data_IF_684442019002
#
_entry.id   IF_684442019002
#
_cell.length_a   1.000
_cell.length_b   1.000
_cell.length_c   1.000
_cell.angle_alpha   90.00
_cell.angle_beta   90.00
_cell.angle_gamma   90.00
#
_symmetry.space_group_name_H-M   'P 1'
#
loop_
_entity.id
_entity.type
_entity.pdbx_description
1 polymer ?
#
# COMPACT_ATOMS: atom_id res chain seq x y z
N UNK A 1 32.28 -16.17 -10.19
CA UNK A 1 32.40 -14.46 -9.61
C UNK A 1 32.18 -14.51 -7.81
N UNK A 2 32.56 -14.22 -6.95
CA UNK A 2 32.11 -14.71 -5.69
C UNK A 2 31.30 -13.70 -4.94
N UNK A 3 30.08 -13.87 -5.03
CA UNK A 3 29.31 -12.95 -4.40
C UNK A 3 29.66 -12.15 -3.26
N UNK A 4 29.98 -10.45 -3.41
CA UNK A 4 29.96 -10.01 -1.79
C UNK A 4 29.30 -10.18 -1.15
N UNK A 5 30.01 -10.41 0.44
CA UNK A 5 28.95 -11.11 1.72
C UNK A 5 29.63 -9.75 2.78
N UNK A 6 29.23 -9.63 4.14
CA UNK A 6 29.52 -9.61 4.95
C UNK A 6 28.97 -9.92 6.26
N UNK A 7 29.41 -11.76 6.25
CA UNK A 7 28.94 -12.59 7.14
C UNK A 7 29.35 -12.35 8.61
N UNK A 8 30.14 -11.72 9.04
CA UNK A 8 30.20 -10.81 10.40
C UNK A 8 28.71 -10.21 10.54
N UNK A 9 28.84 -9.34 9.83
CA UNK A 9 27.40 -8.73 10.29
C UNK A 9 25.94 -9.57 10.26
N UNK A 10 26.09 -10.52 9.31
CA UNK A 10 24.82 -11.15 9.62
C UNK A 10 24.79 -11.88 11.03
N UNK A 11 25.74 -12.76 11.25
CA UNK A 11 25.83 -13.10 12.72
C UNK A 11 26.02 -12.14 13.48
N UNK A 12 25.65 -10.84 13.28
CA UNK A 12 25.50 -10.34 14.66
C UNK A 12 24.23 -9.78 14.83
N UNK A 13 23.74 -9.34 13.19
CA UNK A 13 22.41 -9.30 12.87
C UNK A 13 21.30 -10.53 13.90
N UNK A 14 21.93 -11.13 13.13
CA UNK A 14 20.79 -12.58 13.64
C UNK A 14 20.99 -13.46 15.51
N UNK A 15 22.52 -12.63 15.97
CA UNK A 15 22.82 -12.55 17.35
C UNK A 15 21.85 -11.46 18.03
N UNK A 16 21.73 -10.71 17.48
CA UNK A 16 20.98 -9.69 18.41
C UNK A 16 19.56 -10.24 17.94
N UNK A 17 18.89 -10.25 17.12
CA UNK A 17 17.70 -10.91 16.65
C UNK A 17 17.32 -12.14 17.60
N UNK A 18 18.12 -12.98 18.51
CA UNK A 18 17.87 -13.92 18.98
C UNK A 18 18.21 -13.51 20.63
N UNK A 19 18.80 -12.50 21.00
CA UNK A 19 19.11 -12.09 22.13
C UNK A 19 17.46 -10.95 22.34
N UNK A 20 17.36 -10.39 21.69
CA UNK A 20 15.77 -9.38 21.28
C UNK A 20 14.70 -9.61 20.11
N UNK A 21 14.14 -10.91 20.40
CA UNK A 21 13.21 -11.07 19.50
C UNK A 21 12.46 -10.32 19.23
N UNK A 22 11.90 -8.93 20.06
CA UNK A 22 11.01 -7.61 19.52
C UNK A 22 11.45 -7.07 18.53
N UNK A 23 12.54 -7.77 18.01
CA UNK A 23 13.38 -6.74 16.92
C UNK A 23 12.93 -7.56 15.54
N UNK A 24 12.16 -8.44 15.54
CA UNK A 24 11.59 -9.16 14.24
C UNK A 24 9.86 -8.04 14.12
N UNK A 25 9.81 -7.99 15.41
CA UNK A 25 8.55 -7.00 14.88
C UNK A 25 8.96 -5.61 14.12
N UNK A 26 10.31 -4.67 14.19
CA UNK A 26 10.88 -3.93 13.67
C UNK A 26 11.41 -4.05 12.38
N UNK A 27 12.13 -4.71 12.04
CA UNK A 27 13.23 -5.24 11.27
C UNK A 27 12.24 -6.45 10.36
N UNK A 28 11.65 -7.27 10.82
CA UNK A 28 11.64 -8.76 9.97
C UNK A 28 10.67 -8.47 8.63
N UNK A 29 9.76 -7.17 8.81
CA UNK A 29 8.99 -6.77 7.74
C UNK A 29 10.13 -6.66 6.30
N UNK A 30 10.99 -6.02 6.75
CA UNK A 30 11.85 -5.32 5.66
C UNK A 30 12.79 -6.67 5.72
N UNK A 31 13.18 -7.62 6.01
CA UNK A 31 14.29 -8.51 5.56
C UNK A 31 13.92 -9.29 4.91
N UNK A 32 14.04 -10.03 3.56
CA UNK A 32 14.30 -10.98 3.08
C UNK A 32 15.19 -11.71 3.01
N UNK A 33 14.99 -12.88 3.34
CA UNK A 33 16.49 -14.21 3.89
C UNK A 33 16.70 -14.41 2.49
N UNK A 34 15.90 -14.89 1.65
CA UNK A 34 16.68 -15.03 -0.03
C UNK A 34 17.58 -14.28 -0.56
N UNK A 35 17.94 -12.77 -0.57
CA UNK A 35 18.36 -11.82 -0.48
C UNK A 35 19.64 -11.09 0.15
N UNK A 36 18.69 -10.90 1.41
CA UNK A 36 19.73 -10.28 2.46
C UNK A 36 20.96 -11.16 3.42
N UNK A 37 21.01 -12.28 3.48
CA UNK A 37 21.68 -13.48 3.71
C UNK A 37 22.65 -13.74 2.34
N UNK A 38 23.67 -13.88 2.70
CA UNK A 38 24.94 -14.50 1.83
C UNK A 38 25.16 -16.28 2.29
N UNK A 39 25.19 -16.12 3.46
CA UNK A 39 25.47 -17.36 4.32
C UNK A 39 24.46 -18.13 4.83
N UNK A 40 24.63 -19.39 4.25
CA UNK A 40 22.91 -20.47 4.26
C UNK A 40 22.99 -20.36 6.08
N UNK A 41 23.93 -20.41 7.16
CA UNK A 41 23.84 -20.77 8.13
C UNK A 41 22.79 -19.32 9.38
N UNK A 42 23.17 -18.56 8.79
CA UNK A 42 22.45 -16.93 9.04
C UNK A 42 21.35 -17.16 8.80
N UNK A 43 21.01 -16.91 7.67
CA UNK A 43 19.79 -17.64 6.54
C UNK A 43 19.02 -18.22 7.37
N UNK A 44 19.32 -19.63 7.89
CA UNK A 44 18.88 -20.88 8.50
C UNK A 44 18.10 -20.08 9.79
N UNK A 45 19.52 -19.89 10.48
CA UNK A 45 19.17 -19.24 12.08
C UNK A 45 18.01 -18.06 12.33
N UNK A 46 18.06 -17.41 11.00
CA UNK A 46 17.22 -16.05 11.22
C UNK A 46 15.68 -16.50 10.48
N UNK A 47 15.48 -17.57 9.37
CA UNK A 47 14.38 -18.07 9.04
C UNK A 47 13.82 -18.88 10.35
N UNK A 48 14.40 -19.67 11.27
CA UNK A 48 13.61 -20.56 12.30
C UNK A 48 13.41 -19.16 13.24
N UNK A 49 14.55 -18.00 13.53
CA UNK A 49 13.73 -16.94 14.72
C UNK A 49 12.14 -16.86 14.11
N UNK A 50 12.01 -15.89 12.91
CA UNK A 50 11.28 -15.36 12.45
C UNK A 50 9.96 -15.94 12.45
N UNK A 51 10.02 -17.89 12.25
CA UNK A 51 9.05 -18.75 12.28
C UNK A 51 8.76 -19.29 13.44
N UNK A 52 9.50 -19.23 14.48
CA UNK A 52 9.06 -19.44 16.30
C UNK A 52 8.78 -18.05 16.80
N UNK A 53 8.90 -17.51 16.39
CA UNK A 53 8.23 -16.16 16.90
C UNK A 53 7.01 -15.75 16.28
N UNK A 54 6.74 -15.75 15.18
CA UNK A 54 5.37 -15.94 14.56
C UNK A 54 4.43 -16.97 14.94
N UNK A 55 4.66 -17.73 15.27
CA UNK A 55 4.15 -19.45 15.85
C UNK A 55 3.89 -19.19 16.78
N UNK A 56 4.69 -19.26 17.73
CA UNK A 56 4.95 -19.03 19.37
C UNK A 56 5.81 -18.10 20.14
N UNK A 57 4.52 -17.33 20.10
CA UNK A 57 4.34 -15.83 20.93
C UNK A 57 4.97 -15.57 22.24
N UNK A 58 4.80 -17.01 22.56
CA UNK A 58 5.08 -17.06 24.28
C UNK A 58 6.19 -17.03 25.09
N UNK A 59 6.91 -17.77 24.36
CA UNK A 59 8.37 -18.10 24.97
C UNK A 59 9.46 -18.24 24.04
N UNK A 60 10.15 -17.27 23.55
CA UNK A 60 11.59 -17.37 22.28
C UNK A 60 12.50 -17.51 23.24
N UNK A 61 12.80 -18.82 23.73
CA UNK A 61 13.91 -19.45 23.93
C UNK A 61 14.45 -20.92 23.24
N UNK A 62 15.41 -21.43 23.88
CA UNK A 62 15.85 -22.90 23.82
C UNK A 62 15.03 -23.80 23.16
N UNK A 63 14.22 -23.77 24.18
CA UNK A 63 12.79 -25.18 24.66
C UNK A 63 12.13 -24.59 22.91
N UNK A 64 11.62 -23.93 22.89
CA UNK A 64 10.91 -23.59 22.08
C UNK A 64 11.54 -23.43 20.11
N UNK A 65 12.77 -23.00 20.55
CA UNK A 65 13.56 -23.25 19.11
C UNK A 65 13.79 -25.25 18.64
N UNK A 66 13.88 -25.76 20.13
CA UNK A 66 14.27 -27.19 19.96
C UNK A 66 12.60 -28.44 19.56
N UNK A 67 11.96 -27.54 19.62
CA UNK A 67 10.53 -28.09 19.87
C UNK A 67 9.90 -27.75 18.54
N UNK A 68 10.31 -26.84 17.79
CA UNK A 68 10.30 -26.22 16.93
C UNK A 68 10.93 -27.04 15.64
N UNK A 69 12.28 -27.37 15.72
CA UNK A 69 12.94 -28.13 14.87
C UNK A 69 12.59 -29.90 15.28
N UNK A 70 12.16 -30.28 16.31
CA UNK A 70 11.86 -31.59 16.53
C UNK A 70 10.87 -31.80 15.46
N UNK A 71 9.59 -30.99 14.92
CA UNK A 71 8.52 -31.13 14.70
C UNK A 71 9.16 -32.16 12.98
N UNK A 72 10.10 -31.18 12.60
CA UNK A 72 10.33 -32.25 11.19
C UNK A 72 12.56 -32.63 11.13
N UNK A 73 12.13 -33.79 10.44
CA UNK A 73 13.18 -34.31 10.64
C UNK A 73 14.67 -33.94 9.69
N UNK A 74 14.11 -32.95 8.51
CA UNK A 74 15.35 -32.64 7.74
C UNK A 74 15.83 -31.40 8.30
N UNK A 75 14.97 -30.51 8.78
CA UNK A 75 14.73 -29.49 9.55
C UNK A 75 16.05 -29.61 10.98
N UNK A 76 15.62 -30.31 12.04
CA UNK A 76 16.33 -30.91 12.98
C UNK A 76 17.65 -31.82 12.57
N UNK A 77 17.86 -32.04 11.39
CA UNK A 77 19.08 -32.79 11.19
C UNK A 77 20.14 -31.82 10.53
N UNK A 78 19.50 -30.44 9.68
CA UNK A 78 20.33 -29.10 9.06
C UNK A 78 20.52 -28.56 10.79
N UNK A 79 19.56 -28.42 11.58
CA UNK A 79 20.16 -27.82 12.75
C UNK A 79 21.20 -28.24 13.74
N UNK A 80 21.95 -29.69 13.97
CA UNK A 80 22.34 -30.27 14.30
C UNK A 80 23.61 -29.91 13.86
N UNK A 81 23.58 -30.42 11.82
CA UNK A 81 25.16 -29.79 11.38
C UNK A 81 25.56 -28.58 11.65
N UNK A 82 24.66 -27.28 11.89
CA UNK A 82 24.96 -26.30 11.84
C UNK A 82 25.52 -26.04 13.36
N UNK A 83 25.37 -27.19 14.31
CA UNK A 83 25.75 -27.12 15.76
C UNK A 83 24.81 -26.31 16.65
N UNK A 84 23.56 -26.51 16.22
CA UNK A 84 22.30 -25.77 16.95
C UNK A 84 22.20 -25.06 17.76
N UNK A 85 22.10 -24.78 18.89
CA UNK A 85 22.30 -23.96 20.09
C UNK A 85 23.25 -23.09 20.19
N UNK A 86 24.70 -24.18 20.28
CA UNK A 86 25.42 -23.56 20.32
C UNK A 86 26.21 -22.42 19.50
N UNK A 87 25.89 -22.74 18.06
CA UNK A 87 25.81 -21.49 17.42
C UNK A 87 25.20 -19.91 17.59
N UNK A 88 24.18 -20.79 17.87
CA UNK A 88 22.93 -19.41 18.51
C UNK A 88 23.73 -18.39 19.61
N UNK A 89 24.03 -19.26 20.80
CA UNK A 89 24.90 -18.92 21.63
C UNK A 89 25.83 -17.82 21.59
N UNK A 90 26.70 -18.44 20.52
CA UNK A 90 27.80 -17.39 19.77
C UNK A 90 27.36 -16.58 18.71
N UNK A 91 27.01 -16.13 18.90
CA UNK A 91 26.25 -15.35 17.81
C UNK A 91 25.80 -14.10 18.47
N UNK A 92 24.74 -14.54 19.71
CA UNK A 92 24.35 -14.18 20.64
C UNK A 92 25.16 -12.89 21.16
N UNK A 93 26.54 -14.25 21.55
CA UNK A 93 27.71 -13.56 22.30
C UNK A 93 28.66 -12.55 21.86
N UNK A 94 28.63 -12.57 20.37
CA UNK A 94 29.27 -11.70 19.16
C UNK A 94 28.34 -10.40 19.36
N UNK A 95 27.10 -9.94 19.42
CA UNK A 95 25.97 -8.71 19.17
C UNK A 95 26.33 -8.13 20.12
N UNK A 96 26.64 -6.88 20.11
CA UNK A 96 25.82 -5.43 20.59
C UNK A 96 24.27 -5.29 20.96
N UNK A 97 23.57 -5.08 22.10
CA UNK A 97 22.45 -5.23 22.12
C UNK A 97 21.62 -3.77 21.58
N UNK A 98 22.38 -2.62 21.82
CA UNK A 98 22.21 -1.13 21.47
C UNK A 98 22.39 -0.90 19.55
N UNK A 99 23.18 -2.28 18.73
CA UNK A 99 23.52 -1.62 17.40
C UNK A 99 22.49 -2.51 16.29
N UNK A 100 21.89 -3.28 16.65
CA UNK A 100 20.57 -3.75 15.80
C UNK A 100 20.89 -2.94 14.48
N UNK A 101 20.05 -1.26 14.69
CA UNK A 101 20.10 -0.52 13.44
C UNK A 101 21.08 -0.51 12.35
N UNK A 102 22.25 -0.75 13.20
CA UNK A 102 23.47 -0.59 12.43
C UNK A 102 23.91 -1.52 11.53
N UNK A 103 23.47 -3.12 12.35
CA UNK A 103 23.53 -4.33 11.66
C UNK A 103 22.46 -4.23 11.02
N UNK A 104 21.70 -3.93 10.86
CA UNK A 104 20.66 -4.03 9.43
C UNK A 104 20.94 -2.80 8.16
N UNK A 105 21.29 -1.84 8.54
CA UNK A 105 21.95 -0.97 7.71
C UNK A 105 23.13 -1.89 6.49
N UNK A 106 23.79 -2.52 7.63
CA UNK A 106 24.66 -3.26 6.73
C UNK A 106 24.53 -4.17 6.16
N UNK A 107 23.63 -5.14 6.56
CA UNK A 107 22.88 -6.02 5.87
C UNK A 107 22.14 -5.43 5.01
N UNK A 108 21.44 -4.23 4.56
CA UNK A 108 20.73 -3.96 3.11
C UNK A 108 21.98 -3.51 2.39
N UNK A 109 22.93 -2.91 2.74
CA UNK A 109 24.04 -2.60 2.22
C UNK A 109 24.95 -3.34 1.27
N UNK A 110 24.86 -4.73 2.04
CA UNK A 110 25.47 -5.71 1.71
C UNK A 110 24.44 -6.39 0.26
N UNK A 111 23.24 -6.82 0.62
CA UNK A 111 22.19 -7.47 0.06
C UNK A 111 22.20 -6.40 -1.48
N UNK A 112 22.42 -5.16 -1.38
CA UNK A 112 21.99 -4.19 -2.42
C UNK A 112 22.68 -4.70 -3.42
N UNK A 113 24.48 -4.57 -2.89
CA UNK A 113 25.72 -4.80 -3.28
C UNK A 113 25.16 -6.39 -4.34
N UNK A 114 25.47 -6.89 -3.87
CA UNK A 114 24.93 -8.29 -4.43
C UNK A 114 23.69 -8.38 -5.43
N UNK A 115 22.66 -7.80 -5.36
CA UNK A 115 21.86 -8.05 -6.42
C UNK A 115 22.71 -6.94 -7.66
N UNK A 116 23.12 -5.71 -7.27
CA UNK A 116 23.82 -5.00 -8.59
C UNK A 116 25.20 -6.37 -9.23
N UNK A 117 25.37 -6.96 -8.22
CA UNK A 117 26.39 -7.63 -9.29
C UNK A 117 25.94 -8.67 -9.60
N UNK A 118 25.13 -9.53 -8.95
CA UNK A 118 24.13 -10.51 -9.84
C UNK A 118 23.51 -9.94 -10.96
N UNK A 119 23.41 -8.77 -11.30
CA UNK A 119 22.77 -8.16 -12.51
C UNK A 119 23.54 -7.97 -13.11
N UNK A 120 24.90 -8.04 -13.58
CA UNK A 120 26.18 -7.63 -13.76
C UNK A 120 26.79 -6.01 -14.02
N UNK A 121 26.38 -5.16 -12.94
CA UNK A 121 26.81 -4.46 -12.33
C UNK A 121 28.40 -4.12 -12.06
N UNK A 122 29.37 -3.17 -12.38
CA UNK A 122 30.45 -3.28 -12.26
C UNK A 122 30.71 -2.47 -10.44
N UNK A 123 30.65 -3.41 -9.38
CA UNK A 123 30.63 -2.58 -8.00
C UNK A 123 32.03 -2.25 -7.74
N UNK A 124 33.07 -2.96 -8.53
CA UNK A 124 34.54 -2.33 -7.74
C UNK A 124 34.88 -0.99 -7.41
N UNK A 125 34.27 -0.44 -8.31
CA UNK A 125 34.48 1.36 -8.00
C UNK A 125 33.37 1.64 -7.14
N UNK A 126 32.59 1.18 -6.50
CA UNK A 126 31.97 1.42 -5.13
C UNK A 126 32.68 1.10 -3.75
N UNK A 127 33.32 -0.26 -4.01
CA UNK A 127 33.79 -0.82 -2.72
C UNK A 127 35.41 -0.15 -2.49
N UNK A 128 35.77 0.44 -3.93
CA UNK A 128 37.39 0.84 -3.92
C UNK A 128 37.00 2.53 -3.43
N UNK A 129 35.94 2.73 -3.02
CA UNK A 129 35.37 4.47 -2.73
C UNK A 129 35.93 4.97 -1.23
N UNK A 130 36.33 5.68 -1.38
CA UNK A 130 37.08 6.48 -0.08
C UNK A 130 35.79 6.48 1.06
N UNK A 131 35.05 6.79 0.73
CA UNK A 131 33.92 6.63 2.13
C UNK A 131 33.09 5.18 1.91
N UNK A 132 33.36 4.63 1.33
CA UNK A 132 32.75 2.86 1.40
C UNK A 132 31.83 2.83 2.97
N UNK A 133 33.13 3.05 3.92
CA UNK A 133 32.43 2.38 4.84
C UNK A 133 30.66 3.14 5.14
N UNK A 134 31.23 4.26 5.19
CA UNK A 134 30.46 5.48 5.50
C UNK A 134 28.90 4.94 4.60
N UNK A 135 28.74 4.27 3.31
CA UNK A 135 27.64 4.42 2.56
C UNK A 135 26.41 3.32 3.32
N UNK A 136 25.51 4.06 3.35
CA UNK A 136 24.11 3.09 3.47
C UNK A 136 23.97 2.69 1.97
N UNK A 137 22.85 1.43 1.84
CA UNK A 137 21.85 1.52 0.79
C UNK A 137 21.99 2.38 -0.09
N UNK A 138 20.89 3.64 0.27
CA UNK A 138 20.98 4.56 -0.46
C UNK A 138 21.58 5.12 -0.71
N UNK A 139 23.04 5.35 -0.43
CA UNK A 139 24.14 6.30 -1.06
C UNK A 139 24.47 5.60 -2.38
N UNK A 140 24.48 4.00 -2.24
CA UNK A 140 25.55 3.13 -3.36
C UNK A 140 24.13 3.14 -4.24
N UNK A 141 22.83 2.77 -4.24
CA UNK A 141 22.02 3.67 -5.24
C UNK A 141 21.42 4.88 -5.65
N UNK A 142 22.19 5.83 -5.14
CA UNK A 142 21.97 7.46 -5.49
C UNK A 142 23.63 7.32 -6.43
N UNK A 143 24.65 6.89 -5.80
CA UNK A 143 25.89 6.53 -6.93
C UNK A 143 25.57 5.85 -7.94
N UNK A 144 24.94 4.71 -8.10
CA UNK A 144 24.34 3.85 -9.63
C UNK A 144 23.96 5.20 -10.50
N UNK A 145 22.68 5.44 -9.42
CA UNK A 145 21.65 6.34 -10.08
C UNK A 145 22.22 7.20 -10.84
N UNK A 146 23.60 8.03 -9.83
CA UNK A 146 24.19 9.42 -10.75
C UNK A 146 24.76 9.02 -11.60
N UNK A 147 25.39 7.85 -12.44
CA UNK A 147 26.29 7.15 -12.83
C UNK A 147 25.36 6.64 -14.18
N UNK A 148 24.59 6.48 -14.33
CA UNK A 148 23.65 6.18 -15.38
C UNK A 148 23.25 7.59 -15.94
N UNK A 149 22.70 8.53 -15.04
CA UNK A 149 22.24 9.84 -15.31
C UNK A 149 23.28 10.25 -16.37
N UNK A 150 24.63 10.23 -15.74
CA UNK A 150 25.63 10.88 -16.67
C UNK A 150 25.61 10.12 -17.78
N UNK A 151 25.75 9.10 -17.84
CA UNK A 151 25.52 8.47 -19.06
C UNK A 151 24.80 8.47 -20.33
N UNK A 152 23.32 8.54 -19.25
CA UNK A 152 21.87 9.10 -20.15
C UNK A 152 22.26 10.51 -20.43
N UNK A 153 22.94 11.40 -20.00
CA UNK A 153 23.21 12.87 -20.56
C UNK A 153 23.92 12.95 -21.54
N UNK A 154 24.58 12.25 -21.55
CA UNK A 154 25.82 12.62 -22.63
C UNK A 154 25.98 11.58 -23.93
N UNK A 155 25.06 10.44 -23.84
CA UNK A 155 24.70 9.77 -24.96
C UNK A 155 23.99 10.10 -25.26
N UNK A 156 22.45 10.24 -24.63
CA UNK A 156 21.14 10.35 -25.02
C UNK A 156 21.26 11.78 -25.53
N UNK A 157 21.70 12.41 -26.27
CA UNK A 157 21.15 13.91 -26.51
C UNK A 157 19.80 13.78 -27.37
N UNK A 158 18.60 13.08 -26.45
CA UNK A 158 17.51 13.61 -27.17
C UNK A 158 17.44 15.44 -26.72
N UNK A 159 17.92 16.10 -27.27
CA UNK A 159 17.60 17.34 -26.73
C UNK A 159 15.50 17.71 -27.09
N UNK A 160 14.69 17.44 -25.90
CA UNK A 160 13.48 17.30 -25.57
C UNK A 160 12.72 18.48 -26.17
N UNK A 161 13.23 19.88 -26.66
CA UNK A 161 13.05 20.59 -26.95
C UNK A 161 12.64 20.77 -27.91
N UNK A 162 11.43 20.53 -28.39
CA UNK A 162 10.68 20.55 -29.39
C UNK A 162 10.26 21.93 -30.16
N UNK A 163 10.85 22.56 -31.55
CA UNK A 163 9.83 23.89 -32.55
C UNK A 163 8.89 23.69 -32.14
N UNK A 164 7.98 24.65 -30.88
CA UNK A 164 6.93 24.86 -30.86
C UNK A 164 5.45 24.79 -32.27
N UNK A 165 5.93 25.50 -33.16
CA UNK A 165 5.58 26.05 -34.19
C UNK A 165 5.13 25.02 -35.07
N UNK A 166 5.89 23.66 -35.02
CA UNK A 166 6.10 22.32 -35.92
C UNK A 166 5.27 21.34 -35.30
N UNK A 167 4.35 20.95 -36.13
CA UNK A 167 3.20 20.12 -35.78
C UNK A 167 2.10 20.35 -35.40
N UNK A 168 1.68 21.63 -35.61
CA UNK A 168 0.51 22.12 -35.15
C UNK A 168 -0.54 21.10 -35.88
N UNK A 169 -0.33 21.53 -37.51
CA UNK A 169 -1.38 20.91 -38.11
C UNK A 169 -1.71 19.53 -37.96
N UNK A 170 -0.67 18.59 -37.81
CA UNK A 170 -0.88 16.90 -37.88
C UNK A 170 -1.90 17.38 -35.95
N UNK A 171 -0.78 17.06 -35.52
CA UNK A 171 -1.98 17.98 -33.69
C UNK A 171 -3.12 18.24 -34.00
N UNK A 172 -3.83 19.33 -34.60
CA UNK A 172 -5.12 19.53 -34.46
C UNK A 172 -6.57 18.46 -35.61
N UNK A 173 -5.03 18.10 -36.39
CA UNK A 173 -6.17 16.45 -36.84
C UNK A 173 -6.27 15.91 -36.13
N UNK A 174 -5.26 15.02 -35.80
CA UNK A 174 -5.66 13.78 -34.86
C UNK A 174 -6.65 14.23 -33.72
N UNK A 175 -6.56 15.44 -33.16
CA UNK A 175 -8.10 15.82 -31.97
C UNK A 175 -8.89 15.21 -32.85
N UNK A 176 -9.22 15.50 -34.12
CA UNK A 176 -10.61 15.03 -34.87
C UNK A 176 -10.96 13.65 -34.33
N UNK A 177 -9.95 12.70 -34.52
CA UNK A 177 -10.03 10.98 -34.46
C UNK A 177 -10.21 10.72 -33.20
N UNK A 178 -9.37 11.18 -31.86
CA UNK A 178 -8.72 10.89 -31.26
C UNK A 178 -8.71 12.52 -29.71
N UNK A 179 -10.19 12.84 -29.46
CA UNK A 179 -10.30 13.84 -28.12
C UNK A 179 -9.49 13.28 -27.14
N UNK A 180 -8.87 14.80 -26.82
CA UNK A 180 -8.06 15.14 -25.76
C UNK A 180 -8.78 14.97 -23.99
N UNK A 181 -9.57 13.46 -24.11
CA UNK A 181 -10.37 12.97 -22.82
C UNK A 181 -9.58 12.00 -22.01
N UNK A 182 -9.67 11.89 -20.98
CA UNK A 182 -9.40 10.77 -19.70
C UNK A 182 -10.45 9.96 -19.72
N UNK A 183 -10.50 8.79 -19.07
CA UNK A 183 -11.74 7.84 -18.96
C UNK A 183 -12.85 8.83 -17.87
N UNK A 184 -13.88 9.11 -18.51
CA UNK A 184 -14.95 9.69 -18.20
C UNK A 184 -14.86 9.33 -16.10
N UNK A 185 -15.54 10.49 -15.82
CA UNK A 185 -16.07 10.49 -14.68
C UNK A 185 -17.52 10.03 -14.43
N UNK A 186 -18.08 9.10 -13.69
CA UNK A 186 -19.75 8.89 -13.15
C UNK A 186 -20.65 10.53 -13.41
N UNK A 187 -20.32 11.52 -13.37
CA UNK A 187 -20.95 12.63 -13.06
C UNK A 187 -20.16 13.73 -14.96
N UNK A 188 -21.20 14.00 -15.13
CA UNK A 188 -21.62 14.76 -16.60
C UNK A 188 -20.30 16.04 -16.42
N UNK A 189 -21.11 16.77 -15.22
CA UNK A 189 -20.37 18.26 -14.79
C UNK A 189 -18.85 17.78 -14.40
N UNK A 190 -18.51 16.75 -14.33
CA UNK A 190 -17.06 16.76 -14.19
C UNK A 190 -16.32 16.74 -15.35
N UNK A 191 -17.03 15.87 -16.65
CA UNK A 191 -16.21 15.49 -17.61
C UNK A 191 -16.29 16.74 -18.42
N UNK A 192 -17.26 17.49 -18.54
CA UNK A 192 -17.00 19.09 -18.99
C UNK A 192 -15.91 20.20 -18.37
N UNK A 193 -15.84 20.08 -17.13
CA UNK A 193 -14.74 21.24 -16.35
C UNK A 193 -13.18 20.31 -16.40
N UNK A 194 -13.22 19.09 -16.34
CA UNK A 194 -11.74 18.42 -16.15
C UNK A 194 -11.33 17.16 -17.39
N UNK A 195 -12.25 16.89 -18.41
CA UNK A 195 -12.38 16.40 -19.44
C UNK A 195 -12.13 14.89 -18.98
N UNK A 196 -12.41 14.38 -17.94
CA UNK A 196 -12.43 12.90 -17.37
C UNK A 196 -10.65 12.86 -16.62
N UNK A 197 -10.58 11.52 -16.34
CA UNK A 197 -9.50 11.31 -15.40
C UNK A 197 -8.12 10.96 -16.53
N UNK A 198 -7.88 12.05 -16.92
CA UNK A 198 -6.74 12.60 -17.94
C UNK A 198 -5.21 11.47 -17.17
N UNK A 199 -4.78 10.53 -17.42
CA UNK A 199 -3.38 10.27 -17.71
C UNK A 199 -2.24 10.80 -17.78
N UNK A 200 -1.19 10.79 -16.48
CA UNK A 200 -0.65 11.60 -16.83
C UNK A 200 -0.61 13.21 -15.83
N UNK A 201 -1.56 13.34 -15.17
CA UNK A 201 -2.02 14.21 -14.49
C UNK A 201 -2.33 13.94 -13.13
N UNK A 202 -2.78 14.96 -11.79
CA UNK A 202 -2.86 14.61 -10.49
C UNK A 202 -4.32 16.16 -10.35
N UNK A 203 -5.06 15.26 -9.51
CA UNK A 203 -6.72 16.03 -9.08
C UNK A 203 -6.32 15.60 -7.38
N UNK A 204 -6.43 17.38 -7.19
CA UNK A 204 -6.74 16.88 -5.44
C UNK A 204 -8.07 17.62 -5.36
N UNK A 205 -8.65 17.07 -4.85
CA UNK A 205 -10.27 17.23 -4.13
C UNK A 205 -9.86 17.83 -2.55
N UNK A 206 -10.05 19.02 -2.04
CA UNK A 206 -10.09 19.20 -0.86
C UNK A 206 -11.82 19.59 -0.05
N UNK A 207 -11.85 19.08 0.94
CA UNK A 207 -13.26 19.03 1.82
C UNK A 207 -12.94 19.35 3.09
N UNK A 208 -13.80 19.87 3.59
CA UNK A 208 -14.14 19.68 5.31
C UNK A 208 -14.00 18.99 5.65
N UNK A 209 -13.58 18.38 7.35
CA UNK A 209 -13.87 16.76 8.04
C UNK A 209 -15.01 16.75 7.84
N UNK A 210 -15.65 15.63 7.97
CA UNK A 210 -17.12 14.73 7.67
C UNK A 210 -17.85 15.31 6.70
N UNK A 211 -17.06 15.91 5.59
CA UNK A 211 -17.70 16.21 4.22
C UNK A 211 -17.83 15.28 3.42
N UNK A 212 -18.05 13.82 3.96
CA UNK A 212 -17.65 12.94 2.52
C UNK A 212 -16.86 12.97 1.59
N UNK A 213 -15.50 13.02 2.49
CA UNK A 213 -14.71 13.30 1.14
C UNK A 213 -13.91 11.48 0.17
N UNK A 214 -13.91 10.60 2.07
CA UNK A 214 -13.95 9.02 1.34
C UNK A 214 -15.04 8.67 0.67
N UNK A 215 -16.39 9.11 1.09
CA UNK A 215 -17.63 8.25 0.40
C UNK A 215 -17.25 9.00 -1.30
N UNK A 216 -17.25 10.49 -1.25
CA UNK A 216 -16.94 10.81 -3.24
C UNK A 216 -15.87 10.26 -3.56
N UNK A 217 -14.66 10.29 -3.05
CA UNK A 217 -13.71 9.05 -3.51
C UNK A 217 -14.00 8.19 -4.34
N UNK A 218 -14.80 7.28 -2.80
CA UNK A 218 -15.37 5.44 -3.42
C UNK A 218 -16.18 5.57 -4.47
N UNK A 219 -16.59 6.59 -4.64
CA UNK A 219 -17.89 6.79 -5.69
C UNK A 219 -17.30 6.62 -7.28
N UNK A 220 -15.81 7.15 -7.00
CA UNK A 220 -15.32 7.60 -8.63
C UNK A 220 -14.45 6.35 -8.57
N UNK A 221 -13.89 5.68 -7.89
CA UNK A 221 -13.33 4.09 -7.10
C UNK A 221 -14.07 3.37 -8.00
N UNK A 222 -15.20 3.57 -7.21
CA UNK A 222 -16.48 2.25 -7.48
C UNK A 222 -16.68 2.18 -9.54
N UNK A 223 -16.90 3.23 -10.30
CA UNK A 223 -17.44 3.85 -11.72
C UNK A 223 -15.66 3.59 -12.20
N UNK A 224 -14.59 3.44 -11.93
CA UNK A 224 -13.72 3.22 -12.81
C UNK A 224 -13.44 1.94 -12.34
N UNK A 225 -13.36 1.18 -11.51
CA UNK A 225 -13.52 0.01 -11.42
C UNK A 225 -14.78 -1.33 -11.63
N UNK A 226 -15.65 -1.02 -11.57
CA UNK A 226 -17.32 -1.57 -11.62
C UNK A 226 -17.64 -1.29 -13.03
N UNK A 227 -17.78 -0.25 -13.27
CA UNK A 227 -18.25 0.42 -15.40
C UNK A 227 -17.15 -0.16 -16.35
N UNK A 228 -15.94 0.94 -15.31
CA UNK A 228 -15.05 1.46 -17.16
C UNK A 228 -13.95 0.30 -16.43
N UNK A 229 -13.82 -0.97 -15.62
CA UNK A 229 -13.38 -1.95 -15.85
C UNK A 229 -11.69 -2.04 -15.74
N UNK A 230 -11.66 -0.79 -15.43
CA UNK A 230 -9.97 -0.06 -15.01
C UNK A 230 -8.98 -0.80 -13.87
N UNK A 231 -7.99 -1.26 -13.55
CA UNK A 231 -7.23 -1.49 -12.16
C UNK A 231 -6.96 0.30 -11.43
N UNK A 232 -7.43 -0.09 -10.03
CA UNK A 232 -7.25 1.07 -9.60
C UNK A 232 -6.73 0.88 -7.89
N UNK A 233 -5.44 1.34 -7.60
CA UNK A 233 -5.03 1.55 -6.25
C UNK A 233 -5.15 2.33 -5.34
N UNK A 234 -5.98 1.99 -4.26
CA UNK A 234 -6.32 2.94 -3.21
C UNK A 234 -5.45 2.96 -1.98
N UNK A 235 -4.72 3.93 -1.41
CA UNK A 235 -3.25 4.22 -0.64
C UNK A 235 -4.38 4.99 0.52
N UNK A 236 -4.55 4.31 1.82
CA UNK A 236 -5.76 4.38 2.86
C UNK A 236 -4.45 4.93 3.98
N UNK A 237 -4.81 5.75 4.75
CA UNK A 237 -3.92 6.57 5.99
C UNK A 237 -5.07 6.69 7.11
N UNK A 238 -6.39 7.22 7.02
CA UNK A 238 -7.40 7.78 7.80
C UNK A 238 -8.23 6.04 8.54
N UNK A 239 -8.58 5.79 7.26
CA UNK A 239 -9.68 4.43 7.26
C UNK A 239 -9.04 3.14 7.11
N UNK A 240 -9.53 1.99 8.16
CA UNK A 240 -9.25 1.08 7.89
C UNK A 240 -9.93 0.29 6.64
N UNK A 241 -9.40 -0.98 6.54
CA UNK A 241 -9.69 -1.66 5.02
C UNK A 241 -11.20 -2.74 5.30
N UNK A 242 -11.99 -2.44 6.42
CA UNK A 242 -13.17 -3.01 6.81
C UNK A 242 -14.02 -2.01 6.58
N UNK A 243 -13.64 -0.79 6.92
CA UNK A 243 -14.67 0.44 7.22
C UNK A 243 -14.54 1.13 5.38
N UNK A 244 -13.31 0.61 4.65
CA UNK A 244 -13.34 1.17 3.59
C UNK A 244 -14.07 -0.13 2.23
N UNK A 245 -14.28 -1.37 2.87
CA UNK A 245 -15.16 -2.01 2.16
C UNK A 245 -16.45 -1.82 2.82
N UNK A 246 -16.90 -1.62 3.26
CA UNK A 246 -18.62 -1.45 3.66
C UNK A 246 -18.91 0.22 2.99
N UNK A 247 -18.25 1.29 2.73
CA UNK A 247 -18.03 2.41 2.24
C UNK A 247 -18.13 2.22 0.77
N UNK A 248 -17.77 1.09 -0.24
CA UNK A 248 -17.19 0.91 -1.36
C UNK A 248 -18.98 -0.04 -1.21
N UNK A 249 -19.56 -0.84 -0.39
CA UNK A 249 -20.77 -1.59 -0.47
C UNK A 249 -22.02 -0.75 -0.25
N UNK A 250 -21.49 0.38 0.92
CA UNK A 250 -23.08 1.50 0.40
C UNK A 250 -23.10 2.08 -0.63
N UNK A 251 -21.45 2.06 -1.40
CA UNK A 251 -21.50 3.20 -2.71
C UNK A 251 -21.98 2.66 -3.96
N UNK A 252 -22.14 1.08 -3.68
CA UNK A 252 -22.40 -0.14 -4.80
C UNK A 252 -24.29 0.07 -4.82
N UNK A 253 -24.71 -0.06 -3.06
CA UNK A 253 -26.18 -0.62 -3.29
C UNK A 253 -27.03 1.06 -3.24
N UNK A 254 -26.11 2.05 -2.76
CA UNK A 254 -27.13 3.52 -2.98
C UNK A 254 -27.04 4.37 -4.36
N UNK A 255 -26.00 3.88 -5.20
CA UNK A 255 -25.98 4.59 -6.40
C UNK A 255 -26.96 4.09 -7.30
N UNK A 256 -27.87 5.04 -8.13
CA UNK A 256 -28.77 4.46 -9.21
C UNK A 256 -28.28 3.87 -10.29
N UNK A 257 -26.91 3.76 -11.00
CA UNK A 257 -25.98 3.79 -11.76
C UNK A 257 -25.27 2.46 -11.90
N UNK A 258 -25.60 2.42 -10.09
CA UNK A 258 -24.80 0.52 -9.99
C UNK A 258 -25.80 0.07 -9.82
N UNK A 259 -27.65 0.37 -9.51
CA UNK A 259 -28.56 -0.29 -9.27
C UNK A 259 -29.06 -0.64 -10.42
N UNK A 260 -28.92 -0.12 -11.68
CA UNK A 260 -29.18 -0.66 -12.65
C UNK A 260 -28.16 -1.59 -13.27
N UNK A 261 -27.29 -2.04 -13.48
CA UNK A 261 -26.60 -2.79 -13.09
C UNK A 261 -25.98 -4.07 -12.71
N UNK A 262 -26.38 -4.39 -11.47
CA UNK A 262 -26.58 -5.28 -10.78
C UNK A 262 -28.38 -5.73 -10.17
N UNK A 263 -29.18 -4.66 -10.81
CA UNK A 263 -30.21 -5.25 -10.68
C UNK A 263 -31.60 -5.04 -9.57
N UNK A 264 -30.78 -4.84 -8.47
CA UNK A 264 -31.41 -4.32 -7.20
C UNK A 264 -32.19 -2.61 -7.13
N UNK A 265 -32.83 -2.62 -6.73
CA UNK A 265 -33.45 -1.14 -6.22
C UNK A 265 -34.08 -0.77 -4.91
N UNK A 266 -33.19 -0.57 -4.00
CA UNK A 266 -32.95 -0.22 -2.15
C UNK A 266 -32.01 0.51 -1.69
N UNK A 267 -32.26 1.76 -0.66
CA UNK A 267 -31.60 2.02 0.02
C UNK A 267 -30.64 1.54 1.33
N UNK A 268 -29.41 1.55 1.49
CA UNK A 268 -29.14 0.96 2.92
C UNK A 268 -28.10 1.72 3.67
N UNK A 269 -28.21 2.12 4.81
CA UNK A 269 -27.03 2.82 5.50
C UNK A 269 -25.80 1.91 6.13
N UNK A 270 -25.12 2.18 6.10
CA UNK A 270 -23.55 1.29 6.28
C UNK A 270 -24.09 1.35 7.89
N UNK A 271 -24.19 2.24 8.74
CA UNK A 271 -24.46 1.69 9.97
C UNK A 271 -25.67 0.70 10.80
N UNK A 272 -26.66 0.17 9.58
CA UNK A 272 -27.69 -0.48 9.31
C UNK A 272 -26.99 -1.79 9.20
N UNK A 273 -25.71 -2.08 8.04
CA UNK A 273 -25.01 -2.98 7.62
C UNK A 273 -24.20 -3.39 8.91
N UNK A 274 -23.48 -2.10 9.23
CA UNK A 274 -22.14 -2.62 10.40
C UNK A 274 -23.23 -3.22 11.59
N UNK A 275 -24.40 -3.15 11.78
CA UNK A 275 -24.90 -3.54 12.86
C UNK A 275 -25.81 -4.77 13.01
N UNK A 276 -25.53 -5.32 11.57
CA UNK A 276 -26.48 -6.14 10.76
C UNK A 276 -28.18 -6.14 11.15
N UNK A 277 -28.46 -4.80 10.68
CA UNK A 277 -29.78 -4.54 10.88
C UNK A 277 -30.53 -4.51 9.62
N UNK A 278 -31.32 -5.80 9.76
CA UNK A 278 -32.16 -6.41 8.40
C UNK A 278 -33.73 -6.05 8.37
N UNK A 279 -34.53 -5.77 7.77
CA UNK A 279 -35.94 -5.65 7.89
C UNK A 279 -36.58 -6.42 6.90
N UNK A 280 -37.64 -7.17 7.57
CA UNK A 280 -38.72 -8.17 7.12
C UNK A 280 -39.87 -7.49 5.94
N UNK A 281 -40.48 -8.21 5.57
CA UNK A 281 -41.44 -7.95 4.37
C UNK A 281 -42.67 -6.50 4.96
N UNK A 282 -42.58 -6.48 6.37
CA UNK A 282 -43.41 -5.41 7.01
C UNK A 282 -42.82 -4.72 7.12
N UNK A 283 -41.37 -4.05 6.62
CA UNK A 283 -40.52 -3.31 7.93
C UNK A 283 -39.98 -3.22 8.53
N UNK A 284 -40.35 -4.20 9.39
CA UNK A 284 -39.75 -4.39 11.09
C UNK A 284 -38.31 -4.54 10.77
N UNK A 285 -37.33 -4.77 11.74
CA UNK A 285 -36.15 -4.87 11.97
C UNK A 285 -36.10 -6.13 12.51
N UNK A 286 -35.60 -7.26 12.11
CA UNK A 286 -35.47 -9.15 12.37
C UNK A 286 -34.48 -8.57 13.52
N UNK A 287 -34.39 -9.42 14.68
CA UNK A 287 -33.79 -9.14 15.90
C UNK A 287 -33.39 -10.34 16.09
N UNK A 288 -32.15 -11.37 16.87
CA UNK A 288 -31.76 -12.37 17.47
C UNK A 288 -33.06 -12.92 18.65
N UNK A 289 -33.70 -13.98 18.77
CA UNK A 289 -34.72 -13.88 19.65
C UNK A 289 -34.11 -14.04 21.18
N UNK A 290 -34.76 -13.67 22.01
CA UNK A 290 -34.20 -13.52 23.47
C UNK A 290 -35.58 -14.21 24.55
N UNK A 291 -35.01 -14.78 25.65
CA UNK A 291 -35.89 -14.82 26.80
C UNK A 291 -36.14 -14.13 27.44
N UNK A 292 -37.43 -13.69 28.72
CA UNK A 292 -37.11 -12.83 29.26
C UNK A 292 -36.14 -11.98 30.25
N UNK A 293 -35.31 -13.05 30.56
CA UNK A 293 -34.32 -12.55 31.09
C UNK A 293 -32.75 -11.89 30.08
N UNK A 294 -33.13 -11.79 29.20
CA UNK A 294 -32.53 -11.74 27.56
C UNK A 294 -31.22 -12.15 26.87
N UNK A 295 -31.55 -13.29 27.35
CA UNK A 295 -30.38 -14.48 27.04
C UNK A 295 -30.53 -15.03 25.54
N UNK A 296 -29.83 -15.27 24.47
CA UNK A 296 -30.56 -15.55 23.06
C UNK A 296 -30.81 -16.96 23.22
N UNK A 297 -31.93 -17.55 22.81
CA UNK A 297 -32.67 -18.63 22.76
C UNK A 297 -32.31 -19.33 21.40
N UNK A 298 -31.53 -18.45 20.20
CA UNK A 298 -31.63 -18.86 19.19
C UNK A 298 -30.04 -18.54 18.86
N UNK A 299 -29.41 -19.50 18.30
CA UNK A 299 -28.12 -19.72 17.66
C UNK A 299 -28.11 -19.06 16.67
N UNK A 300 -26.10 -18.66 16.27
CA UNK A 300 -26.38 -17.26 15.22
C UNK A 300 -26.60 -18.00 14.05
N UNK A 301 -26.40 -18.95 13.66
CA UNK A 301 -26.57 -19.90 12.53
C UNK A 301 -28.36 -19.99 12.21
N UNK A 302 -29.23 -20.64 13.41
CA UNK A 302 -30.62 -20.08 13.12
C UNK A 302 -31.33 -18.93 12.93
N UNK A 303 -30.25 -17.67 13.33
CA UNK A 303 -30.82 -16.29 13.29
C UNK A 303 -30.63 -15.63 11.71
N UNK A 304 -29.51 -16.55 11.31
CA UNK A 304 -29.29 -16.01 10.32
C UNK A 304 -29.94 -16.93 8.76
N UNK A 305 -30.19 -17.99 9.25
CA UNK A 305 -30.89 -18.37 8.45
C UNK A 305 -32.84 -17.81 8.31
N UNK A 306 -32.84 -17.42 9.18
CA UNK A 306 -34.62 -16.88 9.52
C UNK A 306 -34.15 -15.39 8.65
N UNK A 307 -32.92 -14.47 8.84
CA UNK A 307 -32.91 -13.75 8.11
C UNK A 307 -32.49 -13.35 6.68
N UNK A 308 -32.14 -14.32 6.67
CA UNK A 308 -32.37 -15.04 5.03
C UNK A 308 -33.58 -15.19 4.46
N UNK A 309 -34.12 -16.13 5.30
CA UNK A 309 -35.44 -16.41 4.73
C UNK A 309 -36.49 -15.02 4.59
N UNK A 310 -36.78 -14.41 5.85
CA UNK A 310 -37.66 -13.80 6.03
C UNK A 310 -37.24 -12.17 5.18
N UNK A 311 -36.09 -11.72 5.54
CA UNK A 311 -35.44 -10.67 4.64
C UNK A 311 -34.69 -10.68 3.19
N UNK A 312 -35.63 -10.02 2.31
CA UNK A 312 -35.34 -9.27 1.15
C UNK A 312 -34.19 -8.65 0.93
N UNK A 313 -33.96 -7.32 1.51
CA UNK A 313 -33.27 -6.33 1.81
C UNK A 313 -31.65 -7.49 2.30
N UNK A 314 -31.65 -8.46 3.27
CA UNK A 314 -30.80 -9.29 3.22
C UNK A 314 -30.11 -9.61 2.01
N UNK A 315 -31.15 -10.66 0.94
CA UNK A 315 -30.79 -11.41 0.24
C UNK A 315 -30.12 -9.81 -1.40
N UNK A 316 -30.84 -9.39 -1.07
CA UNK A 316 -30.46 -8.41 -1.84
C UNK A 316 -28.91 -7.39 -1.70
N UNK A 317 -28.55 -7.69 -0.44
CA UNK A 317 -27.21 -6.78 -0.01
C UNK A 317 -26.55 -8.34 -0.83
N UNK A 318 -26.41 -9.42 -0.03
CA UNK A 318 -25.68 -10.49 -0.32
C UNK A 318 -25.45 -10.55 -2.02
N UNK A 319 -26.38 -10.55 -2.93
CA UNK A 319 -26.46 -10.07 -4.81
C UNK A 319 -25.19 -9.46 -4.58
N UNK A 320 -25.81 -8.69 -4.19
CA UNK A 320 -24.84 -6.89 -4.67
C UNK A 320 -23.60 -7.00 -4.18
N UNK A 321 -23.08 -7.37 -3.06
CA UNK A 321 -21.42 -8.37 -2.83
C UNK A 321 -20.85 -9.31 -3.72
N UNK A 322 -21.90 -10.25 -4.05
CA UNK A 322 -21.29 -11.10 -5.02
C UNK A 322 -21.30 -10.38 -6.73
N UNK A 323 -22.11 -9.38 -6.61
CA UNK A 323 -21.58 -8.62 -7.63
C UNK A 323 -20.69 -7.51 -7.76
N UNK A 324 -19.93 -7.17 -6.41
CA UNK A 324 -19.15 -6.77 -6.67
C UNK A 324 -18.17 -7.52 -6.53
N UNK A 325 -17.71 -8.59 -6.43
CA UNK A 325 -16.77 -9.84 -6.29
C UNK A 325 -16.30 -9.90 -7.29
N UNK A 326 -17.50 -10.49 -8.33
CA UNK A 326 -17.09 -11.11 -9.79
C UNK A 326 -16.93 -10.12 -10.40
N UNK A 327 -17.44 -8.56 -10.52
CA UNK A 327 -17.25 -7.98 -11.26
C UNK A 327 -15.81 -6.83 -11.38
N UNK A 328 -15.25 -6.89 -9.59
CA UNK A 328 -14.20 -6.29 -9.67
C UNK A 328 -13.18 -7.13 -9.43
N UNK A 329 -12.84 -8.43 -9.59
CA UNK A 329 -11.77 -9.76 -10.14
C UNK A 329 -10.19 -8.95 -10.08
N UNK A 330 -9.68 -8.39 -8.60
CA UNK A 330 -8.29 -7.77 -8.52
C UNK A 330 -8.55 -6.80 -9.44
N UNK A 331 -9.31 -5.70 -9.78
CA UNK A 331 -9.26 -4.44 -10.01
C UNK A 331 -9.30 -3.33 -8.69
N UNK A 332 -9.62 -3.83 -7.88
CA UNK A 332 -9.80 -2.61 -6.52
C UNK A 332 -8.08 -3.41 -5.52
N UNK A 333 -7.11 -2.37 -5.61
CA UNK A 333 -5.99 -2.96 -4.70
C UNK A 333 -5.75 -1.48 -3.31
N UNK A 334 -6.22 -2.11 -2.53
CA UNK A 334 -6.18 -1.08 -1.11
C UNK A 334 -5.12 -1.82 -0.46
N UNK A 335 -4.48 -0.83 -0.07
CA UNK A 335 -3.46 -0.89 0.81
C UNK A 335 -3.39 0.62 2.27
N UNK A 336 -3.34 0.08 3.08
CA UNK A 336 -3.23 0.91 4.52
C UNK A 336 -1.55 1.26 4.99
N UNK A 337 -1.36 2.68 4.21
CA UNK A 337 -0.35 3.18 4.74
C UNK A 337 0.19 4.13 6.12
N UNK A 338 -1.01 4.63 6.54
CA UNK A 338 -1.30 4.83 8.10
C UNK A 338 0.57 4.33 8.97
N UNK A 339 0.91 3.52 9.14
CA UNK A 339 2.38 3.51 9.90
C UNK A 339 3.69 3.03 9.15
N UNK A 340 3.55 3.60 7.83
CA UNK A 340 4.99 4.13 7.18
C UNK A 340 4.61 5.01 6.28
N UNK A 341 4.05 6.08 6.91
CA UNK A 341 3.69 7.60 5.95
C UNK A 341 4.75 8.48 5.74
N UNK A 342 5.79 7.91 4.71
CA UNK A 342 6.88 9.35 3.95
C UNK A 342 6.66 9.18 2.68
N UNK A 343 6.68 10.14 1.83
CA UNK A 343 6.85 10.59 0.17
C UNK A 343 7.41 9.62 -0.28
N UNK A 344 8.65 8.73 0.22
CA UNK A 344 9.24 7.82 -0.18
C UNK A 344 8.82 6.99 -0.21
N UNK A 345 7.86 6.11 0.69
CA UNK A 345 7.05 5.09 0.55
C UNK A 345 5.81 4.70 -0.22
N UNK A 346 5.54 6.20 -0.33
CA UNK A 346 4.37 6.73 -1.02
C UNK A 346 4.59 6.26 -2.79
N UNK A 347 5.90 7.20 -3.43
CA UNK A 347 6.47 6.90 -4.35
C UNK A 347 7.07 5.91 -4.54
N UNK A 348 7.16 4.81 -3.43
CA UNK A 348 7.99 3.50 -3.89
C UNK A 348 6.22 2.74 -4.21
N UNK A 349 5.26 2.55 -3.58
CA UNK A 349 4.20 1.97 -3.69
C UNK A 349 3.52 2.12 -4.57
N UNK A 350 3.41 3.48 -5.35
CA UNK A 350 2.21 4.03 -6.68
C UNK A 350 3.58 3.26 -7.83
N UNK A 351 4.59 3.41 -8.04
CA UNK A 351 5.62 3.06 -8.96
C UNK A 351 5.60 1.30 -8.75
N UNK A 352 5.57 0.76 -7.86
CA UNK A 352 5.22 -0.92 -7.97
C UNK A 352 4.30 -1.18 -8.54
N UNK A 353 3.03 -0.74 -7.85
CA UNK A 353 1.48 -0.95 -8.42
C UNK A 353 1.54 -0.30 -9.89
N UNK A 354 2.40 0.45 -10.68
CA UNK A 354 2.19 1.04 -11.79
C UNK A 354 2.88 -0.33 -13.11
N UNK A 355 4.07 -0.07 -12.40
CA UNK A 355 5.07 -0.84 -13.07
C UNK A 355 5.13 -2.56 -13.23
N UNK A 356 4.49 -3.50 -11.54
CA UNK A 356 4.35 -4.49 -11.73
C UNK A 356 3.34 -5.01 -12.02
N UNK A 357 1.13 -4.21 -11.74
CA UNK A 357 0.49 -4.75 -11.34
C UNK A 357 -0.57 -4.23 -12.39
N UNK A 358 0.00 -3.08 -13.44
CA UNK A 358 -0.67 -2.71 -14.31
C UNK A 358 -1.58 -1.54 -13.80
N UNK A 359 -1.25 -1.22 -12.81
CA UNK A 359 -1.97 0.04 -12.03
C UNK A 359 -1.72 1.37 -13.00
N UNK A 360 -3.13 2.36 -13.62
CA UNK A 360 -3.37 3.98 -14.07
C UNK A 360 -4.03 4.40 -13.28
N UNK A 361 -4.41 4.16 -12.58
CA UNK A 361 -5.25 5.06 -11.82
C UNK A 361 -5.24 4.90 -10.27
N UNK A 362 -4.77 6.09 -9.53
CA UNK A 362 -4.13 5.95 -7.81
C UNK A 362 -5.01 7.12 -7.35
N UNK A 363 -5.36 6.46 -5.97
CA UNK A 363 -6.51 6.98 -5.05
C UNK A 363 -5.89 7.19 -3.63
N UNK A 364 -6.11 8.52 -3.34
CA UNK A 364 -5.03 8.83 -1.73
C UNK A 364 -5.77 9.18 -0.62
N UNK A 365 -6.24 8.87 0.02
CA UNK A 365 -7.30 9.10 1.55
C UNK A 365 -6.35 9.10 2.57
N UNK A 366 -5.70 10.08 3.28
CA UNK A 366 -5.86 11.58 2.80
C UNK A 366 -4.23 12.00 2.65
N UNK A 367 -3.92 13.02 1.84
CA UNK A 367 -2.85 13.36 1.94
C UNK A 367 -2.54 14.61 2.95
N UNK A 368 -1.81 13.68 4.33
CA UNK A 368 -0.83 14.29 5.31
C UNK A 368 0.57 14.93 5.33
N UNK A 369 0.99 15.59 5.59
CA UNK A 369 2.01 16.26 5.26
C UNK A 369 3.12 15.41 6.45
N UNK A 370 4.57 15.27 6.03
CA UNK A 370 5.42 13.94 6.94
C UNK A 370 6.02 15.29 7.60
N UNK A 371 6.11 16.61 7.45
CA UNK A 371 7.58 17.27 8.00
C UNK A 371 6.33 18.17 8.58
N UNK A 372 6.66 17.64 9.91
CA UNK A 372 6.30 18.45 11.27
C UNK A 372 7.18 20.09 11.34
N UNK A 373 8.15 20.08 10.53
CA UNK A 373 9.19 21.08 10.74
C UNK A 373 9.29 22.88 9.81
N UNK A 374 8.46 22.24 8.42
CA UNK A 374 8.56 22.56 7.39
C UNK A 374 6.76 23.32 7.53
N UNK A 375 6.04 24.76 7.65
CA UNK A 375 4.72 24.97 7.25
C UNK A 375 4.29 24.12 6.57
N UNK A 376 2.71 23.50 6.64
CA UNK A 376 2.03 22.63 6.23
C UNK A 376 1.72 22.83 4.52
N UNK A 377 1.72 24.15 4.05
CA UNK A 377 1.91 24.75 3.02
C UNK A 377 2.95 24.24 1.81
N UNK A 378 4.20 23.90 2.68
CA UNK A 378 5.31 24.27 1.94
C UNK A 378 5.85 22.49 1.90
N UNK A 379 5.45 21.28 3.00
CA UNK A 379 5.18 20.37 2.94
C UNK A 379 4.28 19.77 1.70
N UNK A 380 3.02 19.75 1.59
CA UNK A 380 1.83 19.75 0.41
C UNK A 380 1.99 20.30 -1.03
N UNK A 381 2.99 21.31 -0.86
CA UNK A 381 3.50 21.59 -2.04
C UNK A 381 5.03 20.56 -2.98
N UNK A 382 5.50 20.31 -2.04
CA UNK A 382 6.41 19.19 -2.22
C UNK A 382 6.05 17.61 -2.19
N UNK A 383 5.08 17.49 -1.67
CA UNK A 383 4.22 16.35 -1.94
C UNK A 383 3.34 15.91 -3.21
N UNK A 384 2.84 17.31 -3.93
CA UNK A 384 2.20 17.67 -4.82
C UNK A 384 3.23 17.27 -6.21
N UNK A 385 4.49 18.23 -5.95
CA UNK A 385 4.91 17.86 -7.01
C UNK A 385 5.62 16.81 -7.20
N UNK A 386 6.04 15.87 -6.32
CA UNK A 386 6.33 14.63 -6.69
C UNK A 386 5.26 13.69 -7.08
N UNK A 387 3.79 13.95 -7.01
CA UNK A 387 2.89 13.22 -6.70
C UNK A 387 2.86 13.54 -8.96
N UNK A 388 2.92 15.04 -9.04
CA UNK A 388 2.63 15.14 -10.87
C UNK A 388 3.89 14.72 -11.38
N UNK A 389 5.34 14.62 -10.85
CA UNK A 389 6.14 13.75 -11.64
C UNK A 389 6.35 12.79 -11.98
N UNK A 390 5.71 11.79 -10.79
CA UNK A 390 5.43 10.09 -10.57
C UNK A 390 4.06 10.29 -11.87
N UNK A 391 3.10 11.15 -11.23
CA UNK A 391 2.05 11.14 -12.70
C UNK A 391 2.47 10.65 -14.32
N UNK A 392 3.56 12.06 -13.96
CA UNK A 392 3.65 12.00 -15.65
C UNK A 392 4.55 11.06 -16.05
N UNK A 393 5.68 11.15 -15.18
CA UNK A 393 6.36 10.15 -15.60
C UNK A 393 5.85 8.65 -15.96
N UNK A 394 5.35 8.03 -15.45
CA UNK A 394 4.25 6.41 -15.71
C UNK A 394 3.40 6.81 -16.16
N UNK A 395 2.76 7.83 -16.83
CA UNK A 395 1.35 7.96 -17.37
C UNK A 395 0.36 7.54 -17.05
N UNK A 396 0.22 7.88 -15.47
CA UNK A 396 -1.11 7.42 -14.84
C UNK A 396 -1.70 8.77 -13.95
N UNK A 397 -2.62 8.51 -13.91
CA UNK A 397 -3.71 9.40 -13.07
C UNK A 397 -3.68 9.11 -11.55
N UNK A 398 -3.57 10.05 -10.83
CA UNK A 398 -3.45 10.14 -9.62
C UNK A 398 -4.70 11.41 -8.73
N UNK A 399 -5.34 10.26 -7.85
CA UNK A 399 -6.58 11.30 -7.25
C UNK A 399 -5.58 11.62 -6.04
N UNK A 400 -5.86 12.80 -4.91
CA UNK A 400 -5.57 13.19 -3.84
C UNK A 400 -6.56 13.80 -3.15
N UNK A 401 -7.35 13.02 -1.56
CA UNK A 401 -7.99 13.20 -0.85
C UNK A 401 -7.19 14.64 0.01
N UNK A 402 -7.87 15.93 -0.03
CA UNK A 402 -7.44 16.92 1.13
C UNK A 402 -7.78 17.31 2.14
N UNK A 403 -7.77 17.23 3.21
CA UNK A 403 -8.63 18.08 4.33
C UNK A 403 -8.52 19.41 4.58
N UNK A 404 -9.89 20.15 4.79
CA UNK A 404 -9.79 21.82 4.64
C UNK A 404 -9.71 21.94 6.11
N UNK A 405 -9.31 22.93 6.79
CA UNK A 405 -9.13 23.56 7.81
C UNK A 405 -10.62 23.55 8.36
N UNK A 406 -11.13 23.63 9.93
CA UNK A 406 -12.19 23.87 10.28
C UNK A 406 -13.00 24.99 9.95
N UNK A 407 -12.68 26.13 9.48
CA UNK A 407 -13.19 27.25 9.52
C UNK A 407 -13.21 26.89 8.02
N UNK A 408 -12.94 26.12 6.95
CA UNK A 408 -13.43 26.58 5.28
C UNK A 408 -14.64 26.39 5.26
N UNK A 409 -15.61 26.17 6.19
CA UNK A 409 -16.74 26.20 6.04
C UNK A 409 -17.61 27.65 6.00
N UNK A 410 -16.78 28.81 6.34
CA UNK A 410 -17.10 29.66 6.76
C UNK A 410 -16.53 30.63 4.75
N UNK A 411 -16.28 29.96 4.10
CA UNK A 411 -15.92 31.34 2.94
C UNK A 411 -16.38 30.69 1.49
N UNK A 412 -16.58 31.07 0.97
CA UNK A 412 -17.51 30.67 -0.35
C UNK A 412 -15.98 29.96 -0.86
N UNK A 413 -16.29 28.85 -2.14
CA UNK A 413 -15.22 28.56 -2.98
C UNK A 413 -14.28 29.29 -3.74
N UNK A 414 -14.71 30.21 -4.06
CA UNK A 414 -13.68 31.32 -4.24
C UNK A 414 -12.43 32.33 -3.74
N UNK A 415 -12.89 32.07 -2.50
CA UNK A 415 -12.56 32.60 -1.16
C UNK A 415 -11.66 31.70 -0.54
N UNK A 416 -11.70 30.28 -0.85
CA UNK A 416 -10.48 29.18 -0.28
C UNK A 416 -9.23 29.58 -0.80
N UNK A 417 -8.00 29.65 -0.23
CA UNK A 417 -6.64 29.66 -0.45
C UNK A 417 -5.98 28.24 0.10
N UNK A 418 -4.59 28.66 0.62
CA UNK A 418 -3.67 27.82 0.50
C UNK A 418 -3.99 27.59 2.00
N UNK A 419 -4.03 28.81 3.05
CA UNK A 419 -4.11 29.06 4.64
C UNK A 419 -5.74 27.68 5.20
N UNK A 420 -6.50 27.69 4.17
CA UNK A 420 -7.71 27.06 4.68
C UNK A 420 -7.01 25.29 4.42
N UNK A 421 -6.66 24.93 4.16
CA UNK A 421 -5.88 23.28 3.83
C UNK A 421 -5.00 22.97 5.50
N UNK A 422 -6.24 22.00 6.15
CA UNK A 422 -5.17 21.53 7.32
C UNK A 422 -4.25 20.65 7.10
#
# INVERSE_FOLDING_TARGET
MELISNIPNEILFVGAIYKHPDYLVEYGHYVKSKYDFADEATKFFYDTALIVYETRTQEFNKTSVLTFMAEDEFRLSQYKRLKGWSTIEYYMSLANDDDIKGYFNILKKYSLLREYQRNGFNIEGILKHRQFEMFGAQDIYKLIRGKADKINTVIITNDDAEILNNGLLPMVNERLSVPDMGLPFQYPIMNDLFRGLKLGTVMFNGMPSNAGKTRYMMAIVAYVTLVQKQKALLLLNEMDLESVRYCLLVTAINNPEFQELHGHRFHKDEREITLGMYRDANGNFIFRKQNEDGEYIESIDEFTARVYEESEEYRNVLDVCQWIESESQGLIIAKDVSADYSDKSLRFEIQKAALTQGVKYVFYDTLKNDIASIGEWAAFKVTATELEEIAKNLKIFIYGSIQLAENAHEYLPDELNSNNIA
#
